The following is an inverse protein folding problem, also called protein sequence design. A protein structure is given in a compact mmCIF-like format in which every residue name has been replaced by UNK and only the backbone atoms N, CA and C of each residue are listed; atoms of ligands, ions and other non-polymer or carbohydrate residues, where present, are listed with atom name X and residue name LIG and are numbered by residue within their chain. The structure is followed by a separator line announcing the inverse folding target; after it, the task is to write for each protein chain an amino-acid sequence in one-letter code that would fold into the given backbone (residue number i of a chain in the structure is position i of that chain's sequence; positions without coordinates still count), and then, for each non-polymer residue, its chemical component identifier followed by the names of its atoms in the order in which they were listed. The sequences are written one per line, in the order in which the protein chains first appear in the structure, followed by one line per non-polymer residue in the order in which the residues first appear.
data_IF_137766808654
#
_entry.id   IF_137766808654
#
_cell.length_a   1.000
_cell.length_b   1.000
_cell.length_c   1.000
_cell.angle_alpha   90.00
_cell.angle_beta   90.00
_cell.angle_gamma   90.00
#
_symmetry.space_group_name_H-M   'P 1'
#
loop_
_entity.id
_entity.type
_entity.pdbx_description
1 polymer ?
#
# COMPACT_ATOMS: atom_id res chain seq x y z
N UNK A 1 -1.75 31.18 -5.14
CA UNK A 1 -2.12 30.03 -5.33
C UNK A 1 -0.52 29.38 -6.42
N UNK A 2 0.52 29.12 -5.88
CA UNK A 2 1.66 28.48 -6.22
C UNK A 2 2.47 27.43 -5.16
N UNK A 3 2.36 27.20 -3.97
CA UNK A 3 3.02 25.98 -3.25
C UNK A 3 2.30 24.78 -3.31
N UNK A 4 1.28 24.37 -3.85
CA UNK A 4 0.75 22.73 -3.90
C UNK A 4 2.06 21.97 -4.98
N UNK A 5 2.72 22.54 -5.84
CA UNK A 5 2.94 21.67 -6.90
C UNK A 5 4.94 21.39 -6.20
N UNK A 6 5.82 22.72 -6.02
CA UNK A 6 6.63 22.59 -5.35
C UNK A 6 7.62 20.99 -4.58
N UNK A 7 6.43 20.15 -4.21
CA UNK A 7 7.35 19.12 -3.44
C UNK A 7 7.45 18.10 -4.64
N UNK A 8 6.43 18.11 -5.47
CA UNK A 8 6.54 17.20 -6.94
C UNK A 8 7.59 17.57 -7.94
N UNK A 9 8.00 18.45 -8.16
CA UNK A 9 9.54 18.88 -8.28
C UNK A 9 10.94 18.04 -7.92
N UNK A 10 10.57 17.48 -6.81
CA UNK A 10 11.84 16.65 -5.96
C UNK A 10 12.49 15.82 -6.17
N UNK A 11 13.50 15.80 -7.25
CA UNK A 11 14.25 14.46 -7.59
C UNK A 11 14.07 13.31 -6.77
N UNK A 12 13.85 13.13 -5.55
CA UNK A 12 13.69 11.73 -4.80
C UNK A 12 12.36 11.06 -5.45
N UNK A 13 11.77 11.61 -5.80
CA UNK A 13 10.13 11.66 -6.50
C UNK A 13 10.84 10.36 -7.63
N UNK A 14 11.57 10.51 -8.37
CA UNK A 14 12.10 10.63 -9.88
C UNK A 14 12.56 9.00 -10.29
N UNK A 15 13.21 8.22 -9.16
CA UNK A 15 13.93 7.57 -8.85
C UNK A 15 13.63 6.53 -7.81
N UNK A 16 13.94 5.32 -7.48
CA UNK A 16 14.14 4.31 -6.52
C UNK A 16 14.52 4.85 -5.36
N UNK A 17 13.97 4.84 -4.29
CA UNK A 17 13.95 5.20 -2.73
C UNK A 17 14.33 3.74 -2.19
N UNK A 18 15.10 3.71 -1.44
CA UNK A 18 15.57 2.32 -0.71
C UNK A 18 15.00 2.56 0.91
N UNK A 19 14.07 1.66 1.44
CA UNK A 19 13.64 1.69 2.83
C UNK A 19 15.31 2.03 3.46
N UNK A 20 15.03 2.45 5.04
CA UNK A 20 15.74 2.64 5.86
C UNK A 20 16.21 1.41 6.53
N UNK A 21 17.95 1.18 6.64
CA UNK A 21 18.70 0.58 6.76
C UNK A 21 17.99 -0.66 7.85
N UNK A 22 17.70 -1.61 7.54
CA UNK A 22 17.36 -3.03 8.90
C UNK A 22 16.08 -3.27 8.71
N UNK A 23 15.20 -2.30 7.69
CA UNK A 23 13.87 -2.12 7.00
C UNK A 23 13.52 -3.06 5.66
N UNK A 24 12.15 -3.99 5.99
CA UNK A 24 11.57 -4.80 5.08
C UNK A 24 10.11 -4.35 4.71
N UNK A 25 9.58 -4.57 3.29
CA UNK A 25 8.34 -4.52 3.47
C UNK A 25 7.70 -6.16 3.70
N UNK A 26 6.62 -5.97 4.78
CA UNK A 26 6.14 -7.31 5.19
C UNK A 26 4.95 -7.31 3.80
N UNK A 27 4.29 -6.58 3.88
CA UNK A 27 3.17 -7.09 2.76
C UNK A 27 2.05 -5.32 2.33
N UNK A 28 1.98 -5.50 1.14
CA UNK A 28 0.90 -4.46 0.63
C UNK A 28 -0.18 -4.58 0.33
N UNK A 29 -2.07 -4.17 0.67
CA UNK A 29 -2.80 -4.57 0.01
C UNK A 29 -3.18 -3.22 -0.43
N UNK A 30 -3.89 -3.66 -1.62
CA UNK A 30 -5.23 -2.66 -2.09
C UNK A 30 -6.36 -3.04 -2.40
N UNK A 31 -7.44 -2.91 -2.65
CA UNK A 31 -8.51 -3.22 -3.09
C UNK A 31 -8.85 -4.30 -4.39
N UNK A 32 -7.61 -4.03 -5.06
CA UNK A 32 -7.67 -5.15 -6.36
C UNK A 32 -7.38 -6.92 -5.91
N UNK A 33 -6.79 -6.76 -4.57
CA UNK A 33 -6.55 -8.25 -3.69
C UNK A 33 -7.11 -8.46 -2.44
N UNK A 34 -7.90 -9.37 -2.57
CA UNK A 34 -8.76 -9.94 -1.44
C UNK A 34 -8.17 -10.36 -0.40
N UNK A 35 -6.63 -10.44 -0.37
CA UNK A 35 -5.47 -10.67 0.59
C UNK A 35 -3.96 -9.71 1.01
N UNK A 36 -3.70 -9.42 1.60
CA UNK A 36 -2.19 -8.34 1.48
C UNK A 36 -1.58 -8.95 0.18
N UNK A 37 -0.69 -8.59 -0.72
CA UNK A 37 0.74 -9.32 -0.93
C UNK A 37 1.52 -8.87 -0.45
N UNK A 38 2.19 -10.11 -0.17
CA UNK A 38 3.75 -10.43 0.21
C UNK A 38 5.26 -10.35 -0.93
N UNK A 39 5.91 -9.82 -0.40
CA UNK A 39 7.27 -9.82 -0.56
C UNK A 39 7.78 -11.83 -0.54
N UNK A 40 8.05 -12.52 -1.98
CA UNK A 40 9.12 -13.34 -1.57
C UNK A 40 10.15 -13.54 -1.01
N UNK A 41 10.20 -14.06 -0.01
CA UNK A 41 11.85 -14.28 1.05
C UNK A 41 12.61 -15.68 -0.26
N UNK A 42 11.86 -16.63 -0.70
CA UNK A 42 12.67 -17.47 -1.10
C UNK A 42 13.12 -17.03 -2.86
N UNK A 43 13.84 -16.53 -2.63
CA UNK A 43 14.10 -16.09 -4.59
C UNK A 43 15.23 -17.23 -4.77
N UNK A 44 15.24 -18.13 -4.09
CA UNK A 44 15.89 -19.54 -4.43
C UNK A 44 15.07 -20.37 -6.04
N UNK A 45 14.03 -20.31 -5.89
CA UNK A 45 13.31 -20.79 -7.06
C UNK A 45 12.66 -20.34 -7.98
N UNK A 46 13.56 -20.02 -8.84
CA UNK A 46 13.04 -19.25 -10.23
C UNK A 46 13.55 -17.45 -10.25
N UNK A 47 14.76 -16.87 -10.63
CA UNK A 47 14.43 -15.47 -10.92
C UNK A 47 13.24 -15.22 -11.66
N UNK A 48 12.57 -14.51 -12.03
CA UNK A 48 11.30 -13.86 -12.29
C UNK A 48 11.91 -14.48 -14.21
N UNK A 49 11.43 -15.21 -14.76
CA UNK A 49 11.63 -15.31 -16.30
C UNK A 49 11.70 -13.86 -17.05
N UNK A 50 12.73 -13.50 -17.72
CA UNK A 50 12.65 -12.13 -18.33
C UNK A 50 11.25 -11.91 -18.77
N UNK A 51 10.51 -10.99 -18.77
CA UNK A 51 9.19 -10.95 -18.90
C UNK A 51 7.91 -11.03 -18.00
N UNK A 52 8.48 -11.81 -16.81
CA UNK A 52 7.08 -11.96 -16.20
C UNK A 52 7.63 -10.73 -14.75
N UNK A 53 6.66 -10.11 -14.52
CA UNK A 53 6.16 -8.92 -13.82
C UNK A 53 6.11 -10.01 -12.14
N UNK A 54 6.53 -10.05 -10.95
CA UNK A 54 5.90 -10.52 -10.37
C UNK A 54 4.81 -9.62 -9.57
N UNK A 55 4.17 -10.64 -8.66
CA UNK A 55 2.48 -9.76 -8.28
C UNK A 55 3.23 -8.36 -7.98
N UNK A 56 2.41 -7.31 -8.82
CA UNK A 56 2.22 -5.79 -8.09
C UNK A 56 1.51 -5.09 -7.87
N UNK A 57 1.13 -4.95 -6.24
CA UNK A 57 -0.18 -4.28 -6.13
C UNK A 57 0.23 -2.72 -6.86
N UNK A 58 -1.39 -2.19 -7.47
CA UNK A 58 -0.86 -1.00 -7.59
C UNK A 58 -1.61 0.09 -6.91
N UNK A 59 -1.41 1.33 -6.73
CA UNK A 59 -2.41 2.39 -6.15
C UNK A 59 -2.39 3.51 -7.24
N UNK A 60 -3.99 3.66 -7.42
CA UNK A 60 -4.46 4.76 -8.17
C UNK A 60 -4.77 5.98 -7.24
N UNK A 61 -3.78 6.96 -7.68
CA UNK A 61 -4.15 8.31 -7.23
C UNK A 61 -4.62 9.15 -8.28
N UNK A 62 -5.68 9.94 -8.41
CA UNK A 62 -6.37 10.52 -9.18
C UNK A 62 -6.14 12.02 -9.03
N UNK A 63 -6.29 12.82 -10.33
CA UNK A 63 -6.28 13.94 -10.41
C UNK A 63 -7.05 14.92 -9.68
N UNK A 64 -8.16 14.43 -8.77
CA UNK A 64 -9.05 15.17 -7.96
C UNK A 64 -8.38 15.56 -6.19
N UNK A 65 -7.40 14.39 -6.12
CA UNK A 65 -6.88 14.20 -4.96
C UNK A 65 -7.58 12.84 -4.50
N UNK A 66 -8.42 12.46 -4.61
CA UNK A 66 -8.86 10.85 -4.15
C UNK A 66 -7.94 9.74 -4.61
N UNK A 67 -7.99 8.88 -3.74
CA UNK A 67 -6.56 7.82 -4.07
C UNK A 67 -7.43 6.31 -3.79
N UNK A 68 -6.93 5.53 -4.51
CA UNK A 68 -7.19 3.82 -3.71
C UNK A 68 -6.94 3.62 -2.15
N UNK A 69 -7.84 3.03 -1.24
CA UNK A 69 -7.74 2.86 -0.43
C UNK A 69 -6.45 1.62 0.02
N UNK A 70 -4.87 1.98 0.40
CA UNK A 70 -3.33 1.40 0.70
C UNK A 70 -3.39 1.25 2.08
N UNK A 71 -2.81 -0.06 1.87
CA UNK A 71 -2.31 -0.26 3.10
C UNK A 71 -0.83 -0.74 3.10
N UNK A 72 0.31 -0.45 3.85
CA UNK A 72 1.33 -1.48 3.68
C UNK A 72 2.19 -1.39 5.07
N UNK A 73 2.28 -2.28 4.95
CA UNK A 73 3.52 -2.66 6.47
C UNK A 73 5.14 -3.17 6.19
N UNK A 74 5.72 -2.28 6.67
CA UNK A 74 7.35 -2.45 7.19
C UNK A 74 7.66 -2.50 8.25
N UNK A 75 8.61 -3.99 8.29
CA UNK A 75 9.35 -4.26 9.88
C UNK A 75 10.53 -4.26 9.51
N UNK A 76 11.00 -4.12 10.78
CA UNK A 76 12.06 -5.01 11.40
C UNK A 76 12.63 -5.98 10.19
N UNK A 77 13.74 -6.37 9.91
CA UNK A 77 14.51 -7.76 9.26
C UNK A 77 14.86 -8.48 10.56
N UNK A 78 15.19 -8.25 11.70
CA UNK A 78 15.36 -8.79 12.61
C UNK A 78 14.32 -9.44 13.89
N UNK A 79 12.99 -8.23 13.40
CA UNK A 79 11.81 -8.71 14.23
C UNK A 79 10.72 -8.44 13.65
N UNK A 80 10.09 -9.35 12.87
CA UNK A 80 8.94 -8.73 12.53
C UNK A 80 7.29 -8.23 12.88
N UNK A 81 7.45 -8.37 13.90
CA UNK A 81 6.36 -7.80 15.45
C UNK A 81 6.68 -6.22 15.41
N UNK A 82 8.28 -5.79 15.11
CA UNK A 82 8.45 -4.27 15.72
C UNK A 82 8.53 -3.64 13.79
N UNK A 83 7.75 -2.54 13.55
CA UNK A 83 7.38 -1.77 12.32
C UNK A 83 6.25 -0.71 12.27
N UNK A 84 5.72 -0.38 11.02
CA UNK A 84 5.14 0.63 10.99
C UNK A 84 3.70 0.30 10.12
N UNK A 85 2.71 0.28 10.05
CA UNK A 85 1.86 0.39 9.00
C UNK A 85 1.71 2.15 8.25
N UNK A 86 1.72 2.16 7.36
CA UNK A 86 1.35 2.89 6.43
C UNK A 86 -0.03 3.25 6.06
N UNK A 87 -0.81 3.83 6.20
CA UNK A 87 -2.59 3.62 5.90
C UNK A 87 -2.53 5.26 5.18
N UNK A 88 -3.00 4.86 3.50
CA UNK A 88 -3.42 6.04 2.48
C UNK A 88 -4.70 5.76 2.16
N UNK A 89 -5.64 6.56 2.75
CA UNK A 89 -7.14 7.32 2.75
C UNK A 89 -7.80 6.76 1.42
N UNK A 90 -9.24 6.71 1.18
CA UNK A 90 -8.91 6.95 -0.54
C UNK A 90 -9.89 7.85 -0.88
N UNK A 91 -10.31 8.91 -0.12
CA UNK A 91 -11.35 10.21 -0.72
C UNK A 91 -10.04 11.57 0.05
N UNK A 92 -9.61 11.14 0.96
CA UNK A 92 -8.93 12.06 1.54
C UNK A 92 -7.47 12.34 1.25
N UNK A 93 -6.96 11.49 0.38
CA UNK A 93 -5.38 11.06 0.18
C UNK A 93 -4.27 11.24 1.14
N UNK A 94 -4.95 10.99 2.62
CA UNK A 94 -4.23 11.16 3.69
C UNK A 94 -3.77 10.35 3.96
N UNK A 95 -2.16 10.25 4.66
CA UNK A 95 -1.01 9.50 4.41
C UNK A 95 -1.27 9.47 6.12
N UNK A 96 -1.38 8.35 6.94
CA UNK A 96 -1.23 8.27 8.58
C UNK A 96 -0.44 7.28 8.63
N UNK A 97 0.93 7.01 9.02
CA UNK A 97 1.70 6.04 9.82
C UNK A 97 1.24 5.84 11.46
N UNK A 98 1.26 4.49 11.48
CA UNK A 98 1.16 3.76 12.89
C UNK A 98 1.80 2.60 13.41
N UNK A 99 2.56 2.54 14.47
CA UNK A 99 3.53 1.68 15.04
C UNK A 99 2.64 0.09 14.68
N UNK A 100 1.39 0.54 15.10
CA UNK A 100 0.30 -0.96 15.20
C UNK A 100 0.34 -1.44 13.94
N UNK A 101 0.01 -3.32 13.99
CA UNK A 101 0.00 -3.61 12.49
C UNK A 101 -2.00 -3.16 12.66
N UNK A 102 -2.08 -2.59 11.05
CA UNK A 102 -3.57 -2.69 11.17
C UNK A 102 -3.97 -3.73 9.78
N UNK A 103 -5.07 -4.34 9.56
CA UNK A 103 -4.83 -5.49 8.34
C UNK A 103 -6.25 -4.67 7.76
N UNK A 104 -6.14 -5.25 6.46
CA UNK A 104 -7.30 -4.91 5.90
C UNK A 104 -8.92 -5.49 6.54
N UNK A 105 -9.09 -6.47 7.20
CA UNK A 105 -10.24 -7.03 7.87
C UNK A 105 -10.76 -5.70 8.95
N UNK A 106 -9.45 -5.18 9.73
CA UNK A 106 -9.98 -4.28 10.52
C UNK A 106 -10.25 -3.14 10.24
N UNK A 107 -9.50 -2.42 9.20
CA UNK A 107 -9.61 -1.37 8.64
C UNK A 107 -10.78 -1.07 7.63
N UNK A 108 -11.17 -2.46 6.91
CA UNK A 108 -12.69 -2.16 6.51
C UNK A 108 -13.85 -2.53 7.06
N UNK A 109 -13.79 -2.93 8.41
CA UNK A 109 -14.67 -3.74 9.44
C UNK A 109 -15.84 -2.63 9.31
N UNK A 110 -15.77 -1.41 9.26
CA UNK A 110 -17.30 -0.57 9.17
C UNK A 110 -17.92 -0.73 7.98
N UNK A 111 -17.40 -1.12 7.05
CA UNK A 111 -18.38 -1.69 5.88
C UNK A 111 -19.20 -2.49 6.28
N UNK A 112 -20.25 -2.02 5.16
CA UNK A 112 -21.34 -3.64 4.95
C UNK A 112 -20.86 -4.66 4.26
N UNK A 113 -21.10 -5.80 5.01
CA UNK A 113 -20.47 -7.23 4.38
C UNK A 113 -20.72 -7.47 2.44
N UNK A 114 -22.29 -6.60 2.74
CA UNK A 114 -23.16 -6.51 0.97
C UNK A 114 -23.36 -5.45 1.21
N UNK A 115 -23.26 -4.95 -0.40
CA UNK A 115 -23.86 -3.78 -1.00
C UNK A 115 -25.14 -3.08 -0.98
N UNK A 116 -25.61 -2.04 -1.58
CA UNK A 116 -26.70 -1.72 -1.31
C UNK A 116 -27.51 -2.55 -1.96
N UNK A 117 -28.62 -3.01 -1.39
CA UNK A 117 -29.63 -3.43 -2.68
C UNK A 117 -30.66 -1.97 -3.70
N UNK A 118 -30.25 -2.33 -5.01
CA UNK A 118 -30.60 -1.37 -5.52
C UNK A 118 -32.22 -2.62 -5.53
N UNK A 119 -33.68 -1.56 -4.87
CA UNK A 119 -35.08 -1.73 -5.07
C UNK A 119 -35.28 -1.80 -6.32
N UNK A 120 -35.56 -2.87 -7.24
CA UNK A 120 -35.68 -3.00 -8.57
C UNK A 120 -37.09 -2.73 -8.61
N UNK A 121 -37.65 -1.76 -9.76
CA UNK A 121 -38.81 -1.43 -9.98
C UNK A 121 -39.92 -2.24 -10.11
#
# INVERSE_FOLDING_TARGET
MAARAAGLADPALLGPVALPEGTIFAWVWTPQYAEPVAPSRDLEEDPLEEGELGTMAYTYIFPNGTVEYTLIRIVSEDDPEEGYTIEVEPVSGRVNIMEEERRPEDATSWLPDEGPELEQP
#
